data_IF_090647150818
#
_entry.id   IF_090647150818
#
_cell.length_a   1.000
_cell.length_b   1.000
_cell.length_c   1.000
_cell.angle_alpha   90.00
_cell.angle_beta   90.00
_cell.angle_gamma   90.00
#
_symmetry.space_group_name_H-M   'P 1'
#
loop_
_entity.id
_entity.type
_entity.pdbx_description
1 polymer ?
#
# COMPACT_ATOMS: atom_id res chain seq x y z
N UNK A 1 -30.24 -16.05 -23.65
CA UNK A 1 -29.72 -15.52 -24.58
C UNK A 1 -29.15 -14.13 -24.10
N UNK A 2 -30.15 -13.75 -22.77
CA UNK A 2 -29.19 -12.50 -22.12
C UNK A 2 -27.75 -13.39 -21.21
N UNK A 3 -27.79 -14.02 -20.41
CA UNK A 3 -26.73 -14.65 -19.32
C UNK A 3 -25.22 -14.78 -20.54
N UNK A 4 -25.77 -15.31 -21.91
CA UNK A 4 -24.49 -15.62 -22.89
C UNK A 4 -24.15 -14.87 -23.60
N UNK A 5 -24.53 -13.45 -23.46
CA UNK A 5 -24.11 -12.26 -24.06
C UNK A 5 -23.23 -11.36 -22.76
N UNK A 6 -23.93 -11.93 -21.77
CA UNK A 6 -23.28 -11.38 -20.60
C UNK A 6 -22.30 -11.75 -19.99
N UNK A 7 -22.01 -12.85 -19.73
CA UNK A 7 -20.95 -13.75 -20.20
C UNK A 7 -19.46 -12.99 -20.93
N UNK A 8 -19.63 -13.17 -22.07
CA UNK A 8 -18.99 -12.94 -23.25
C UNK A 8 -18.57 -11.60 -23.19
N UNK A 9 -19.27 -10.74 -22.31
CA UNK A 9 -19.28 -9.60 -22.05
C UNK A 9 -17.96 -9.46 -21.46
N UNK A 10 -18.21 -9.97 -19.99
CA UNK A 10 -17.35 -9.85 -18.51
C UNK A 10 -16.01 -10.36 -19.10
N UNK A 11 -16.45 -11.87 -19.74
CA UNK A 11 -15.05 -12.29 -20.25
C UNK A 11 -13.99 -11.21 -21.38
N UNK A 12 -14.34 -10.65 -21.90
CA UNK A 12 -13.68 -9.34 -22.38
C UNK A 12 -13.08 -8.48 -21.86
N UNK A 13 -14.15 -7.72 -21.04
CA UNK A 13 -13.75 -6.71 -19.83
C UNK A 13 -12.50 -7.55 -18.87
N UNK A 14 -12.42 -8.17 -18.38
CA UNK A 14 -12.01 -9.13 -17.69
C UNK A 14 -10.52 -9.62 -18.37
N UNK A 15 -10.56 -9.70 -19.79
CA UNK A 15 -9.18 -9.45 -20.79
C UNK A 15 -8.65 -8.21 -20.83
N UNK A 16 -9.42 -7.10 -20.68
CA UNK A 16 -8.93 -6.17 -21.38
C UNK A 16 -8.06 -5.80 -19.96
N UNK A 17 -8.80 -6.19 -18.64
CA UNK A 17 -8.25 -5.44 -17.33
C UNK A 17 -6.80 -6.30 -17.19
N UNK A 18 -6.62 -7.51 -17.32
CA UNK A 18 -5.28 -8.51 -17.58
C UNK A 18 -4.25 -7.68 -18.17
N UNK A 19 -4.57 -7.60 -19.70
CA UNK A 19 -3.59 -6.77 -20.55
C UNK A 19 -3.31 -5.03 -19.98
N UNK A 20 -4.25 -4.55 -19.50
CA UNK A 20 -4.24 -3.34 -18.85
C UNK A 20 -3.52 -3.37 -17.62
N UNK A 21 -3.12 -4.43 -16.78
CA UNK A 21 -2.69 -4.74 -15.58
C UNK A 21 -0.50 -4.70 -16.24
N UNK A 22 -1.08 -5.83 -17.53
CA UNK A 22 0.15 -6.13 -17.70
C UNK A 22 1.51 -4.86 -18.53
N UNK A 23 0.45 -3.85 -19.23
CA UNK A 23 1.15 -2.98 -19.43
C UNK A 23 1.06 -1.96 -18.91
N UNK A 24 0.79 -1.85 -17.57
CA UNK A 24 0.76 -1.10 -16.50
C UNK A 24 -0.09 0.53 -16.72
N UNK A 25 -1.15 0.09 -17.92
CA UNK A 25 -2.44 1.22 -17.80
C UNK A 25 -3.35 0.94 -16.97
N UNK A 26 -3.21 1.65 -15.57
CA UNK A 26 -3.93 1.25 -14.50
C UNK A 26 -5.22 1.74 -14.93
N UNK A 27 -5.33 2.88 -15.63
CA UNK A 27 -6.74 3.73 -15.55
C UNK A 27 -8.07 3.08 -16.69
N UNK A 28 -6.88 1.97 -17.93
CA UNK A 28 -7.67 1.42 -18.48
C UNK A 28 -8.69 0.13 -17.50
N UNK A 29 -7.73 -0.26 -16.64
CA UNK A 29 -8.26 -1.29 -16.33
C UNK A 29 -8.77 -1.67 -15.19
N UNK A 30 -9.12 -0.01 -14.37
CA UNK A 30 -9.85 0.50 -13.87
C UNK A 30 -11.39 0.53 -13.94
N UNK A 31 -10.88 1.56 -15.46
CA UNK A 31 -12.52 1.44 -16.38
C UNK A 31 -12.98 -0.05 -16.80
N UNK A 32 -12.45 -1.09 -16.90
CA UNK A 32 -12.46 -2.32 -17.45
C UNK A 32 -13.15 -3.18 -16.09
N UNK A 33 -12.78 -3.32 -14.95
CA UNK A 33 -12.84 -3.86 -13.92
C UNK A 33 -14.57 -3.14 -13.25
N UNK A 34 -14.56 -1.52 -13.25
CA UNK A 34 -15.92 -0.76 -13.00
C UNK A 34 -17.07 -1.48 -14.00
N UNK A 35 -16.87 -1.52 -15.57
CA UNK A 35 -17.81 -2.53 -16.21
C UNK A 35 -18.32 -3.59 -15.62
N UNK A 36 -16.93 -4.17 -15.65
CA UNK A 36 -17.10 -5.78 -14.44
C UNK A 36 -18.52 -5.74 -13.33
N UNK A 37 -17.93 -4.95 -12.83
CA UNK A 37 -18.64 -4.64 -11.28
C UNK A 37 -20.28 -4.69 -11.70
N UNK A 38 -20.36 -3.38 -12.39
CA UNK A 38 -22.08 -2.71 -13.27
C UNK A 38 -22.80 -3.80 -13.62
N UNK A 39 -21.96 -5.52 -13.72
CA UNK A 39 -22.91 -6.41 -14.52
C UNK A 39 -23.67 -7.11 -13.04
N UNK A 40 -23.40 -6.78 -12.30
CA UNK A 40 -24.04 -7.29 -10.61
C UNK A 40 -24.06 -8.44 -10.27
N UNK A 41 -22.98 -9.30 -10.81
CA UNK A 41 -22.75 -10.05 -10.64
C UNK A 41 -21.29 -10.30 -9.48
N UNK A 42 -21.33 -11.23 -8.32
CA UNK A 42 -20.45 -11.52 -7.50
C UNK A 42 -19.24 -11.37 -8.32
N UNK A 43 -18.30 -10.44 -7.83
CA UNK A 43 -16.69 -10.89 -8.44
C UNK A 43 -15.66 -12.12 -7.48
N UNK A 44 -15.58 -12.87 -8.65
CA UNK A 44 -14.51 -14.12 -7.96
C UNK A 44 -13.16 -13.24 -6.78
N UNK A 45 -12.41 -14.03 -6.48
CA UNK A 45 -10.93 -13.48 -5.48
C UNK A 45 -10.05 -12.71 -6.78
N UNK A 46 -9.94 -13.28 -7.88
CA UNK A 46 -8.88 -12.79 -8.49
C UNK A 46 -9.02 -11.71 -9.13
N UNK A 47 -10.65 -11.43 -9.78
CA UNK A 47 -11.24 -9.92 -10.68
C UNK A 47 -11.51 -9.37 -9.19
N UNK A 48 -11.84 -9.59 -7.87
CA UNK A 48 -11.68 -8.57 -6.49
C UNK A 48 -10.24 -8.13 -6.69
N UNK A 49 -9.48 -8.69 -6.79
CA UNK A 49 -7.89 -8.37 -6.41
C UNK A 49 -7.39 -7.46 -7.92
N UNK A 50 -7.75 -7.98 -8.97
CA UNK A 50 -7.80 -6.98 -9.94
C UNK A 50 -8.15 -5.54 -10.19
N UNK A 51 -9.61 -5.02 -8.98
CA UNK A 51 -10.31 -4.17 -9.12
C UNK A 51 -9.41 -3.20 -7.98
N UNK A 52 -8.83 -3.72 -7.35
CA UNK A 52 -8.02 -3.54 -6.43
C UNK A 52 -6.50 -2.56 -6.78
N UNK A 53 -6.28 -3.50 -7.70
CA UNK A 53 -4.96 -3.34 -7.80
C UNK A 53 -4.78 -2.17 -8.85
N UNK A 54 -5.49 -2.06 -9.66
CA UNK A 54 -6.14 -1.10 -10.51
C UNK A 54 -6.60 0.33 -9.68
N UNK A 55 -7.20 0.22 -8.81
CA UNK A 55 -7.81 1.47 -7.82
C UNK A 55 -6.40 1.61 -7.46
N UNK A 56 -5.83 1.21 -6.87
CA UNK A 56 -3.99 1.17 -5.45
C UNK A 56 -3.35 2.13 -5.91
N UNK A 57 -3.05 1.51 -8.03
CA UNK A 57 -2.46 2.15 -8.48
C UNK A 57 -2.38 3.56 -8.89
N UNK A 58 -3.47 3.80 -9.77
CA UNK A 58 -4.02 4.63 -9.91
C UNK A 58 -3.80 5.92 -8.74
N UNK A 59 -4.40 5.41 -7.94
CA UNK A 59 -4.46 6.50 -6.71
C UNK A 59 -3.10 6.59 -5.63
N UNK A 60 -2.53 5.47 -5.96
CA UNK A 60 -1.35 5.82 -5.21
C UNK A 60 -0.77 6.91 -6.42
N UNK A 61 -0.22 6.62 -7.40
CA UNK A 61 0.41 7.57 -8.41
C UNK A 61 -0.21 9.24 -7.86
N UNK A 62 -1.31 9.26 -7.50
CA UNK A 62 -1.68 10.78 -7.44
C UNK A 62 -1.63 10.90 -5.88
N UNK A 63 -1.27 10.14 -4.86
CA UNK A 63 -1.10 10.55 -3.73
C UNK A 63 -0.32 11.23 -3.14
N UNK A 64 1.05 10.08 -4.33
CA UNK A 64 2.56 10.62 -4.41
C UNK A 64 2.38 11.92 -4.74
N UNK A 65 2.25 12.45 -6.27
CA UNK A 65 1.90 13.70 -6.99
C UNK A 65 1.57 14.38 -5.90
N UNK A 66 0.13 14.77 -5.48
CA UNK A 66 0.22 15.43 -4.16
C UNK A 66 1.16 15.39 -3.04
N UNK A 67 1.57 14.63 -2.48
CA UNK A 67 2.56 14.53 -1.57
C UNK A 67 4.02 15.39 -1.81
N UNK A 68 3.99 15.53 -2.93
CA UNK A 68 5.25 15.74 -3.59
C UNK A 68 4.77 17.39 -3.92
N UNK A 69 3.96 17.47 -4.10
CA UNK A 69 3.10 18.86 -5.21
C UNK A 69 3.22 19.88 -3.23
N UNK A 70 2.74 19.50 -2.26
CA UNK A 70 2.27 20.16 -0.89
C UNK A 70 3.81 20.10 -0.30
N UNK A 71 4.91 19.51 -0.12
CA UNK A 71 6.02 19.75 0.11
C UNK A 71 6.94 20.62 -0.47
N UNK A 72 7.00 21.22 -2.19
CA UNK A 72 7.19 22.08 -3.03
C UNK A 72 6.12 23.40 -2.57
N UNK A 73 5.35 23.24 -2.54
CA UNK A 73 4.62 24.36 -1.74
C UNK A 73 5.13 24.79 -0.62
N UNK A 74 5.41 24.15 0.41
CA UNK A 74 5.33 24.47 1.62
C UNK A 74 7.35 25.20 1.73
N UNK A 75 7.97 24.54 0.75
CA UNK A 75 9.51 24.82 -0.06
C UNK A 75 9.20 26.51 -0.45
N UNK A 76 8.58 26.65 -1.03
CA UNK A 76 8.51 27.83 -1.99
C UNK A 76 7.56 29.02 -0.94
N UNK A 77 6.69 28.66 -0.37
CA UNK A 77 6.30 29.68 1.02
C UNK A 77 7.38 29.64 1.96
N UNK A 78 8.50 28.90 2.12
CA UNK A 78 9.47 29.37 3.02
C UNK A 78 10.59 30.20 2.36
N UNK A 79 10.72 30.03 1.41
CA UNK A 79 11.78 31.06 0.04
C UNK A 79 10.75 32.31 0.26
N UNK A 80 9.56 32.64 0.45
CA UNK A 80 8.98 33.85 -0.03
C UNK A 80 8.67 34.07 -1.49
N UNK A 81 8.27 33.29 -2.29
CA UNK A 81 8.43 32.80 -3.63
C UNK A 81 7.07 33.33 -3.85
N UNK A 82 6.01 33.87 -3.60
CA UNK A 82 4.48 34.06 -3.77
C UNK A 82 3.94 33.49 -4.58
N UNK A 83 4.73 34.38 -6.07
CA UNK A 83 4.05 33.32 -7.31
C UNK A 83 3.93 31.77 -7.49
N UNK A 84 5.55 31.12 -7.12
CA UNK A 84 5.31 29.74 -7.55
C UNK A 84 4.68 28.69 -6.33
N UNK A 85 3.99 29.71 -5.35
CA UNK A 85 3.04 29.32 -3.96
C UNK A 85 1.37 29.14 -5.05
N UNK A 86 1.49 30.14 -5.57
CA UNK A 86 -0.12 30.34 -5.92
C UNK A 86 -0.16 29.28 -7.27
N UNK A 87 1.00 29.23 -8.44
CA UNK A 87 1.04 27.84 -9.22
C UNK A 87 1.16 26.86 -8.58
N UNK A 88 1.92 25.96 -7.45
CA UNK A 88 1.51 25.13 -6.55
C UNK A 88 0.10 24.63 -6.02
N UNK A 89 -0.37 25.90 -5.16
CA UNK A 89 -1.80 25.66 -5.01
C UNK A 89 -2.71 25.35 -5.97
N UNK A 90 -2.74 26.22 -7.43
CA UNK A 90 -3.32 25.40 -8.63
C UNK A 90 -3.19 23.92 -8.61
N UNK A 91 -1.43 23.55 -8.83
CA UNK A 91 -1.51 22.08 -9.22
C UNK A 91 -2.26 21.29 -8.09
N UNK A 92 -1.89 21.80 -6.75
CA UNK A 92 -2.09 21.08 -5.88
C UNK A 92 -4.05 20.59 -5.90
N UNK A 93 -4.75 21.60 -6.27
CA UNK A 93 -6.19 21.53 -6.18
C UNK A 93 -6.89 20.69 -7.29
N UNK A 94 -5.67 20.55 -8.69
CA UNK A 94 -6.39 19.82 -9.91
C UNK A 94 -6.00 18.56 -9.30
N UNK A 95 -4.85 18.14 -8.47
CA UNK A 95 -4.29 16.66 -7.80
C UNK A 95 -5.85 16.49 -7.11
N UNK A 96 -5.87 17.25 -6.09
CA UNK A 96 -7.27 16.88 -5.02
C UNK A 96 -8.53 16.42 -5.78
N UNK A 97 -8.61 17.29 -6.77
CA UNK A 97 -10.18 16.51 -7.75
C UNK A 97 -10.14 15.92 -8.20
N UNK A 98 -8.91 15.56 -8.94
CA UNK A 98 -8.62 14.05 -9.40
C UNK A 98 -8.88 12.82 -8.41
N UNK A 99 -8.14 12.97 -7.19
CA UNK A 99 -8.31 12.10 -6.33
C UNK A 99 -9.83 11.77 -5.49
N UNK A 100 -10.27 13.15 -5.77
CA UNK A 100 -11.69 13.13 -5.10
C UNK A 100 -12.71 12.64 -5.99
N UNK A 101 -12.16 12.65 -7.29
CA UNK A 101 -13.54 11.97 -8.19
C UNK A 101 -13.30 10.64 -8.40
N UNK A 102 -11.49 9.80 -8.33
CA UNK A 102 -11.58 8.67 -7.90
C UNK A 102 -12.05 7.65 -6.71
N UNK A 103 -12.25 8.09 -5.62
CA UNK A 103 -12.45 7.47 -4.33
C UNK A 103 -13.72 7.84 -4.41
N UNK A 104 -14.46 8.31 -4.84
CA UNK A 104 -15.63 8.89 -4.88
C UNK A 104 -16.61 7.59 -6.16
N UNK A 105 -15.50 7.66 -7.41
CA UNK A 105 -16.30 6.70 -8.09
C UNK A 105 -16.11 5.17 -7.54
N UNK A 106 -14.87 4.64 -7.23
CA UNK A 106 -14.72 3.66 -6.32
C UNK A 106 -15.99 3.23 -5.14
N UNK A 107 -15.86 4.03 -4.35
CA UNK A 107 -16.96 4.07 -3.08
C UNK A 107 -18.56 4.26 -3.56
N UNK A 108 -18.88 4.66 -4.57
CA UNK A 108 -20.31 4.37 -5.32
C UNK A 108 -20.13 3.22 -6.00
N UNK A 109 -19.34 2.24 -6.58
CA UNK A 109 -19.44 1.27 -7.37
C UNK A 109 -19.10 0.15 -5.77
N UNK A 110 -18.75 0.35 -5.35
CA UNK A 110 -18.71 -0.53 -3.84
C UNK A 110 -20.08 -0.83 -2.82
N UNK A 111 -20.58 0.81 -2.99
CA UNK A 111 -21.94 0.45 -2.23
C UNK A 111 -23.34 0.43 -3.11
N UNK A 112 -23.26 0.65 -4.50
CA UNK A 112 -24.34 -0.13 -5.27
C UNK A 112 -24.40 -0.84 -6.00
N UNK A 113 -22.89 -2.24 -6.07
CA UNK A 113 -23.06 -2.80 -6.96
C UNK A 113 -22.00 -4.10 -5.86
N UNK A 114 -21.11 -3.78 -5.15
CA UNK A 114 -20.55 -5.33 -5.35
C UNK A 114 -20.79 -5.65 -3.18
N UNK A 115 -20.99 -4.55 -2.75
CA UNK A 115 -21.17 -5.47 -1.50
C UNK A 115 -22.78 -5.91 -1.45
N UNK A 116 -24.14 -5.05 -2.21
CA UNK A 116 -25.17 -5.93 -2.77
C UNK A 116 -25.03 -7.14 -3.13
N UNK A 117 -23.93 -7.56 -4.13
CA UNK A 117 -23.99 -8.99 -4.52
C UNK A 117 -23.01 -10.05 -3.71
N UNK A 118 -21.87 -9.44 -2.81
CA UNK A 118 -21.24 -10.06 -1.79
C UNK A 118 -22.06 -11.33 -1.32
N UNK A 119 -21.73 -12.54 -1.11
CA UNK A 119 -22.43 -13.44 -0.55
C UNK A 119 -21.56 -14.15 0.67
N UNK A 120 -20.02 -13.64 0.51
CA UNK A 120 -19.29 -14.34 1.79
C UNK A 120 -18.83 -13.01 2.74
N UNK A 121 -18.38 -13.98 3.87
CA UNK A 121 -17.90 -12.98 4.93
C UNK A 121 -16.39 -12.16 4.29
N UNK A 122 -15.96 -12.80 3.71
CA UNK A 122 -14.43 -12.44 2.93
C UNK A 122 -14.73 -11.31 1.87
N UNK A 123 -15.61 -11.86 1.25
CA UNK A 123 -16.01 -10.17 -0.17
C UNK A 123 -16.44 -9.23 0.82
N UNK A 124 -17.25 -9.31 2.17
CA UNK A 124 -17.99 -8.22 2.54
C UNK A 124 -17.11 -7.23 3.39
N UNK A 125 -15.74 -8.20 4.18
CA UNK A 125 -14.84 -7.58 4.70
C UNK A 125 -13.81 -7.11 3.62
N UNK A 126 -13.50 -7.82 2.64
CA UNK A 126 -12.83 -6.92 1.35
C UNK A 126 -13.07 -5.66 1.12
N UNK A 127 -14.69 -5.67 0.44
CA UNK A 127 -14.91 -4.55 0.39
C UNK A 127 -15.00 -3.15 1.42
N UNK A 128 -15.79 -3.20 2.26
CA UNK A 128 -15.65 -2.89 3.22
C UNK A 128 -13.90 -2.27 3.96
N UNK A 129 -13.11 -3.00 3.94
CA UNK A 129 -11.71 -2.25 4.48
C UNK A 129 -11.44 -1.29 2.96
N UNK A 130 -11.74 -1.41 2.02
CA UNK A 130 -11.43 -0.62 0.76
C UNK A 130 -12.21 0.40 1.04
N UNK A 131 -13.60 0.32 1.59
CA UNK A 131 -14.34 2.23 1.95
C UNK A 131 -13.31 2.18 2.76
N UNK A 132 -13.00 1.92 3.48
CA UNK A 132 -12.01 2.50 5.28
C UNK A 132 -10.99 3.37 4.43
N UNK A 133 -10.21 2.23 3.37
CA UNK A 133 -8.98 2.71 2.94
C UNK A 133 -9.02 4.01 2.18
N UNK A 134 -10.25 4.54 1.31
CA UNK A 134 -10.63 5.51 0.38
C UNK A 134 -11.16 6.72 1.11
N UNK A 135 -12.17 6.25 1.89
CA UNK A 135 -12.32 7.35 3.02
C UNK A 135 -11.40 8.11 3.58
N UNK A 136 -10.35 7.06 4.12
CA UNK A 136 -8.89 7.84 4.96
C UNK A 136 -8.00 7.83 3.31
N UNK A 137 -7.79 8.19 1.95
CA UNK A 137 -7.41 8.91 1.92
C UNK A 137 -7.86 10.25 1.06
N UNK A 138 -9.41 10.41 1.20
CA UNK A 138 -10.38 11.76 1.18
C UNK A 138 -9.98 12.41 2.43
N UNK A 139 -9.63 11.96 3.83
CA UNK A 139 -9.16 12.57 4.84
C UNK A 139 -7.74 12.84 5.07
N UNK A 140 -6.63 12.77 3.81
CA UNK A 140 -5.33 12.94 3.99
C UNK A 140 -5.19 14.05 3.33
N UNK A 141 -6.20 14.55 2.59
CA UNK A 141 -6.07 15.77 1.80
C UNK A 141 -7.31 17.17 2.12
N UNK A 142 -8.34 16.41 2.62
CA UNK A 142 -9.69 17.30 2.54
C UNK A 142 -9.60 18.35 4.34
N UNK A 143 -10.29 19.29 4.60
CA UNK A 143 -9.84 20.15 5.45
C UNK A 143 -11.67 20.49 6.08
N UNK A 144 -11.61 20.79 7.40
CA UNK A 144 -12.59 20.81 8.61
C UNK A 144 -13.76 20.13 8.15
N UNK A 145 -15.05 20.51 8.04
CA UNK A 145 -16.06 19.94 7.61
C UNK A 145 -16.26 18.33 7.04
N UNK A 146 -15.55 18.79 5.65
CA UNK A 146 -14.66 17.37 4.90
C UNK A 146 -14.14 16.37 5.06
N UNK A 147 -12.93 16.44 6.04
CA UNK A 147 -12.07 15.77 6.60
C UNK A 147 -12.83 15.11 8.01
N UNK A 148 -13.82 15.63 8.59
CA UNK A 148 -14.13 14.47 9.83
C UNK A 148 -15.07 13.87 9.17
N UNK A 149 -16.03 14.21 8.38
CA UNK A 149 -16.92 13.27 7.76
C UNK A 149 -16.00 11.93 6.95
N UNK A 150 -15.15 12.37 6.12
CA UNK A 150 -14.02 11.84 5.47
C UNK A 150 -13.60 10.41 6.81
N UNK A 151 -13.04 10.80 7.77
CA UNK A 151 -12.48 10.40 8.90
C UNK A 151 -13.57 9.41 9.68
N UNK A 152 -14.88 10.05 9.87
CA UNK A 152 -16.29 9.46 10.61
C UNK A 152 -16.42 8.08 9.49
N UNK A 153 -16.56 8.20 8.05
CA UNK A 153 -17.16 7.04 7.36
C UNK A 153 -15.78 5.88 6.92
N UNK A 154 -14.21 6.26 7.14
CA UNK A 154 -13.42 5.48 7.53
C UNK A 154 -13.57 4.79 8.53
N UNK A 155 -13.44 5.59 9.59
CA UNK A 155 -13.94 4.58 11.17
C UNK A 155 -14.65 3.56 10.95
N UNK A 156 -16.28 4.01 10.30
CA UNK A 156 -17.38 3.08 10.64
C UNK A 156 -17.38 1.93 9.55
N UNK A 157 -16.42 2.15 8.18
CA UNK A 157 -16.07 1.41 7.89
C UNK A 157 -15.10 0.07 7.90
N UNK A 158 -13.75 0.45 8.60
CA UNK A 158 -12.98 0.14 9.16
C UNK A 158 -13.82 -1.38 10.32
N UNK A 159 -14.59 -0.51 11.08
CA UNK A 159 -15.65 -1.44 12.40
C UNK A 159 -16.41 -2.17 11.57
N UNK A 160 -16.76 -2.06 10.91
CA UNK A 160 -18.10 -2.82 9.81
C UNK A 160 -16.95 -4.04 9.31
N UNK A 161 -15.75 -3.96 8.94
CA UNK A 161 -15.00 -4.95 8.51
C UNK A 161 -14.44 -5.73 9.58
N UNK A 162 -14.16 -4.85 10.27
CA UNK A 162 -13.67 -5.71 11.75
C UNK A 162 -14.54 -7.16 12.65
N UNK A 163 -15.74 -6.13 12.47
CA UNK A 163 -16.96 -6.79 13.18
C UNK A 163 -17.46 -8.07 12.19
N UNK A 164 -17.28 -8.44 11.09
CA UNK A 164 -17.28 -9.32 10.19
C UNK A 164 -16.24 -10.53 9.82
N UNK A 165 -14.96 -9.39 10.29
CA UNK A 165 -13.76 -10.22 10.28
C UNK A 165 -13.23 -11.59 11.44
N UNK A 166 -14.14 -10.84 12.74
CA UNK A 166 -13.89 -11.81 14.04
C UNK A 166 -14.76 -12.80 13.68
N UNK A 167 -15.65 -12.78 12.70
CA UNK A 167 -17.10 -13.94 13.09
C UNK A 167 -16.30 -14.84 12.26
N UNK A 168 -16.31 -14.51 10.74
CA UNK A 168 -15.77 -15.31 9.53
C UNK A 168 -14.78 -15.44 8.83
N UNK A 169 -13.70 -14.99 9.37
CA UNK A 169 -11.77 -15.23 8.94
C UNK A 169 -11.36 -15.61 10.18
N UNK A 170 -10.20 -16.54 10.08
CA UNK A 170 -9.38 -16.57 11.09
C UNK A 170 -8.24 -15.46 10.92
N UNK A 171 -7.67 -15.65 12.47
CA UNK A 171 -6.81 -14.79 12.34
C UNK A 171 -5.63 -14.75 11.67
N UNK A 172 -5.16 -15.89 10.98
CA UNK A 172 -4.33 -15.82 10.13
C UNK A 172 -4.71 -15.45 8.85
N UNK A 173 -5.75 -14.96 8.98
CA UNK A 173 -6.34 -14.72 6.98
C UNK A 173 -5.46 -13.68 6.61
N UNK A 174 -5.42 -13.36 5.49
CA UNK A 174 -4.32 -12.58 4.69
C UNK A 174 -5.57 -10.78 4.44
N UNK A 175 -6.77 -10.97 4.46
CA UNK A 175 -7.50 -9.69 4.42
C UNK A 175 -8.06 -9.31 5.68
N UNK A 176 -7.84 -10.12 7.01
CA UNK A 176 -8.19 -10.02 8.22
C UNK A 176 -6.89 -9.65 8.59
N UNK A 177 -6.02 -9.92 8.29
CA UNK A 177 -4.47 -9.32 8.59
C UNK A 177 -4.36 -7.98 8.13
N UNK A 178 -4.64 -7.69 6.65
CA UNK A 178 -4.21 -6.11 6.19
C UNK A 178 -5.07 -5.67 6.73
N UNK A 179 -6.76 -6.00 6.81
CA UNK A 179 -7.66 -4.83 7.72
C UNK A 179 -6.61 -3.94 9.18
N UNK A 180 -6.36 -5.08 9.75
CA UNK A 180 -5.52 -4.77 10.75
C UNK A 180 -4.59 -3.85 10.70
N UNK A 181 -3.41 -4.37 9.67
CA UNK A 181 -2.74 -3.14 9.22
C UNK A 181 -2.95 -1.75 8.72
N UNK A 182 -4.11 -1.80 7.81
CA UNK A 182 -4.82 -0.43 7.49
C UNK A 182 -5.67 0.22 8.63
N UNK A 183 -6.36 -0.03 9.06
CA UNK A 183 -6.81 0.42 10.45
C UNK A 183 -5.79 0.54 11.34
N UNK A 184 -4.62 0.42 11.78
CA UNK A 184 -3.88 1.26 12.52
C UNK A 184 -3.63 1.99 12.23
N UNK A 185 -2.78 2.01 11.06
CA UNK A 185 -2.28 3.19 10.34
C UNK A 185 -3.12 4.15 10.13
N UNK A 186 -4.24 3.87 9.60
CA UNK A 186 -5.74 4.90 9.93
C UNK A 186 -5.71 5.31 11.64
N UNK A 187 -5.59 5.02 12.65
CA UNK A 187 -5.52 5.11 14.12
C UNK A 187 -3.99 6.07 14.39
N UNK A 188 -2.96 5.81 13.95
CA UNK A 188 -1.65 6.46 13.68
C UNK A 188 -1.73 7.96 12.91
N UNK A 189 -2.04 7.80 11.78
CA UNK A 189 -2.07 8.73 11.01
C UNK A 189 -2.80 9.62 10.55
N UNK A 190 -4.59 9.49 10.90
CA UNK A 190 -5.38 10.14 10.88
C UNK A 190 -6.07 10.77 12.04
N UNK A 191 -6.15 9.64 12.73
CA UNK A 191 -7.06 10.53 14.47
C UNK A 191 -5.90 10.61 15.23
N UNK A 192 -4.27 10.45 15.16
CA UNK A 192 -3.51 10.47 16.11
C UNK A 192 -3.44 10.00 17.30
N UNK A 193 -4.12 8.48 17.51
CA UNK A 193 -4.24 7.98 18.85
C UNK A 193 -3.30 7.09 18.48
N UNK A 194 -1.83 7.14 18.69
CA UNK A 194 -0.78 6.07 19.17
C UNK A 194 -0.79 5.28 19.65
N UNK A 195 -1.89 4.98 21.49
CA UNK A 195 -1.65 3.70 22.50
C UNK A 195 -2.84 3.01 21.43
N UNK A 196 -3.72 3.37 20.91
CA UNK A 196 -4.61 2.65 19.78
C UNK A 196 -4.38 1.97 18.49
N UNK A 197 -3.19 2.66 17.57
CA UNK A 197 -2.58 1.85 16.89
C UNK A 197 -1.75 0.63 16.98
N UNK A 198 -0.49 1.36 18.41
CA UNK A 198 0.15 0.14 18.46
C UNK A 198 -0.81 -0.72 19.28
N UNK A 199 -1.71 -1.04 20.16
CA UNK A 199 -2.74 -2.20 20.97
C UNK A 199 -2.88 -3.17 19.31
N UNK A 200 -3.94 -2.12 18.34
CA UNK A 200 -4.46 -3.12 17.21
C UNK A 200 -3.63 -3.63 16.98
N UNK A 201 -1.94 -3.20 16.17
CA UNK A 201 -1.25 -4.06 15.59
C UNK A 201 -0.17 -5.47 16.33
N UNK A 202 -0.45 -4.70 17.65
CA UNK A 202 0.21 -5.95 18.04
C UNK A 202 -0.64 -7.15 18.77
N UNK A 203 -2.26 -6.75 18.85
CA UNK A 203 -2.94 -7.98 18.86
C UNK A 203 -3.10 -8.55 17.81
N UNK A 204 -3.40 -7.82 16.64
CA UNK A 204 -3.17 -8.96 15.60
C UNK A 204 -1.94 -9.40 15.16
N UNK A 205 -0.94 -9.11 15.38
CA UNK A 205 0.58 -9.75 15.59
C UNK A 205 0.41 -11.13 16.03
N UNK A 206 0.05 -11.02 17.54
CA UNK A 206 0.13 -11.96 18.73
C UNK A 206 -1.07 -12.77 18.19
N UNK A 207 -2.19 -12.76 17.79
CA UNK A 207 -3.22 -13.55 17.24
C UNK A 207 -2.86 -14.44 16.24
N UNK A 208 -1.85 -13.85 14.95
CA UNK A 208 -1.80 -14.56 14.11
C UNK A 208 -0.60 -15.49 14.41
N UNK A 209 0.27 -15.40 15.21
CA UNK A 209 1.50 -15.91 15.56
C UNK A 209 1.31 -16.98 16.65
N UNK A 210 -0.13 -16.65 17.20
CA UNK A 210 -0.60 -18.40 17.71
C UNK A 210 -0.56 -19.66 16.67
N UNK A 211 -1.35 -18.72 15.64
CA UNK A 211 -1.58 -20.08 14.40
C UNK A 211 -0.42 -20.15 13.43
N UNK A 212 -0.05 -19.27 13.03
CA UNK A 212 1.12 -19.22 12.15
C UNK A 212 1.21 -20.43 11.43
N UNK A 213 2.17 -21.21 12.64
CA UNK A 213 3.07 -22.62 12.23
C UNK A 213 1.92 -23.66 11.79
N UNK A 214 0.64 -23.76 11.60
CA UNK A 214 -0.42 -24.51 11.08
C UNK A 214 -0.74 -24.55 9.57
N UNK A 215 -0.48 -23.18 9.55
CA UNK A 215 -0.53 -22.97 7.63
C UNK A 215 -0.18 -23.78 6.69
N UNK A 216 -0.42 -23.99 5.56
CA UNK A 216 0.43 -24.51 4.36
C UNK A 216 1.43 -23.65 4.06
N UNK A 217 2.37 -23.19 2.74
CA UNK A 217 3.16 -22.82 2.78
C UNK A 217 2.94 -21.57 1.89
N UNK A 218 1.76 -21.81 1.11
CA UNK A 218 1.36 -20.49 0.33
C UNK A 218 0.68 -19.92 1.25
N UNK A 219 -0.47 -20.13 1.96
CA UNK A 219 -1.00 -19.21 3.59
C UNK A 219 -0.23 -18.49 4.30
N UNK A 220 1.03 -19.17 4.71
CA UNK A 220 2.38 -18.91 5.78
C UNK A 220 3.00 -17.50 5.00
N UNK A 221 3.38 -17.85 3.58
CA UNK A 221 3.90 -16.84 3.03
C UNK A 221 2.93 -15.38 2.85
N UNK A 222 1.65 -15.52 2.64
CA UNK A 222 1.16 -14.49 2.27
C UNK A 222 0.87 -13.81 3.53
N UNK A 223 0.53 -14.80 4.58
CA UNK A 223 0.38 -14.07 6.06
C UNK A 223 1.23 -13.22 7.15
N UNK A 224 2.87 -14.28 6.79
CA UNK A 224 3.63 -13.49 6.90
C UNK A 224 4.62 -12.35 6.67
N UNK A 225 4.18 -12.21 5.31
CA UNK A 225 4.62 -10.97 4.88
C UNK A 225 3.55 -9.42 5.41
N UNK A 226 2.81 -9.56 5.63
CA UNK A 226 1.52 -9.01 6.23
C UNK A 226 1.97 -8.66 7.34
N UNK A 227 2.30 -9.48 8.17
CA UNK A 227 2.54 -9.86 10.02
C UNK A 227 4.10 -8.76 10.16
N UNK A 228 5.42 -9.11 9.17
CA UNK A 228 6.04 -8.28 8.94
C UNK A 228 5.86 -6.87 9.11
N UNK A 229 5.08 -5.71 7.64
CA UNK A 229 4.59 -4.63 7.73
C UNK A 229 3.69 -4.46 8.82
N UNK A 230 3.18 -5.30 9.69
CA UNK A 230 2.48 -4.42 10.83
C UNK A 230 3.69 -5.14 12.06
N UNK A 231 4.99 -5.83 12.30
CA UNK A 231 6.16 -5.73 12.83
C UNK A 231 6.79 -4.08 13.13
N UNK A 232 7.05 -3.80 11.06
CA UNK A 232 7.82 -2.27 10.66
C UNK A 232 7.27 -1.25 11.73
N UNK A 233 5.92 -1.28 11.45
CA UNK A 233 4.75 -0.17 11.92
C UNK A 233 5.16 -0.19 13.15
N UNK A 234 4.88 -1.41 14.24
CA UNK A 234 5.48 -1.27 15.74
C UNK A 234 6.42 -0.53 16.00
N UNK A 235 7.64 -1.25 15.05
CA UNK A 235 9.32 -0.76 15.36
C UNK A 235 8.93 0.91 15.60
N UNK A 236 8.84 1.33 13.85
CA UNK A 236 8.56 2.74 13.66
C UNK A 236 7.78 3.47 14.90
N UNK A 237 6.68 3.36 15.26
CA UNK A 237 5.82 3.88 16.10
C UNK A 237 6.21 4.06 17.83
N UNK A 238 7.30 3.24 17.91
CA UNK A 238 7.71 2.96 19.26
C UNK A 238 9.30 3.34 19.54
N UNK A 239 9.39 3.74 18.65
CA UNK A 239 11.00 4.39 18.89
C UNK A 239 10.71 5.51 19.51
N UNK A 240 11.69 6.05 20.45
CA UNK A 240 11.40 7.10 21.49
C UNK A 240 12.46 8.65 20.52
N UNK A 241 11.90 9.56 20.44
CA UNK A 241 12.73 10.79 19.58
C UNK A 241 13.27 11.71 20.43
N UNK A 242 14.30 11.11 21.80
CA UNK A 242 14.75 11.25 22.72
C UNK A 242 16.35 10.78 22.56
N UNK A 243 16.19 10.10 22.05
CA UNK A 243 17.81 9.58 21.65
C UNK A 243 18.29 10.17 20.57
N UNK A 244 18.27 11.03 19.87
CA UNK A 244 18.87 11.72 18.33
C UNK A 244 18.43 13.35 18.94
N UNK A 245 19.33 13.95 19.71
CA UNK A 245 19.17 15.30 19.72
C UNK A 245 19.56 15.84 18.81
N UNK A 246 20.21 15.24 17.41
CA UNK A 246 20.27 16.03 15.93
C UNK A 246 19.02 16.11 15.16
N UNK A 247 18.23 15.61 15.53
CA UNK A 247 16.69 15.09 15.27
C UNK A 247 15.82 16.78 14.97
N UNK A 248 15.94 17.65 15.18
CA UNK A 248 15.09 19.18 15.33
C UNK A 248 15.08 19.43 13.86
N UNK A 249 16.11 19.09 12.61
CA UNK A 249 16.15 19.28 11.18
C UNK A 249 15.94 18.25 10.66
N UNK A 250 15.49 16.91 11.53
CA UNK A 250 14.83 15.94 10.55
C UNK A 250 13.61 15.50 10.68
N UNK A 251 12.81 16.26 12.21
CA UNK A 251 11.29 15.78 11.94
C UNK A 251 10.46 16.48 11.03
N UNK A 252 10.90 17.39 9.97
CA UNK A 252 10.22 17.53 8.82
C UNK A 252 10.58 16.55 7.63
N UNK A 253 11.40 15.64 7.60
CA UNK A 253 12.30 14.69 6.31
C UNK A 253 12.36 13.17 6.89
N UNK A 254 12.13 12.94 7.75
CA UNK A 254 11.90 11.47 8.13
C UNK A 254 10.49 10.69 7.73
N UNK A 255 10.41 9.92 5.83
CA UNK A 255 10.19 9.02 6.01
C UNK A 255 8.92 8.40 6.33
N UNK A 256 7.41 9.37 5.63
CA UNK A 256 6.01 9.17 5.42
C UNK A 256 6.49 7.19 5.17
N UNK A 257 6.46 6.37 6.21
CA UNK A 257 5.93 5.22 5.55
C UNK A 257 4.83 4.68 5.05
N UNK A 258 4.19 4.50 3.75
CA UNK A 258 3.81 3.73 3.23
C UNK A 258 3.41 4.23 1.91
N UNK A 259 4.30 2.82 1.67
CA UNK A 259 3.74 1.63 0.40
C UNK A 259 4.10 0.69 0.23
N UNK A 260 4.76 -0.44 0.50
CA UNK A 260 5.53 -1.54 0.49
C UNK A 260 5.53 -1.97 -0.89
N UNK A 261 6.23 -1.90 -1.77
CA UNK A 261 6.10 -2.85 -3.22
C UNK A 261 5.94 -4.01 -2.91
N UNK A 262 4.59 -5.13 -3.20
CA UNK A 262 4.64 -5.89 -3.22
C UNK A 262 3.76 -6.75 -3.98
N UNK A 263 4.70 -7.92 -5.24
CA UNK A 263 3.86 -8.26 -6.38
C UNK A 263 5.25 -9.45 -7.10
N UNK A 264 4.22 -10.63 -7.43
CA UNK A 264 4.73 -11.75 -7.91
C UNK A 264 5.97 -12.03 -9.04
N UNK A 265 6.32 -10.82 -9.81
CA UNK A 265 6.88 -10.11 -10.37
C UNK A 265 7.05 -9.11 -10.67
N UNK A 266 8.62 -8.13 -9.86
CA UNK A 266 8.07 -6.98 -9.78
C UNK A 266 9.35 -6.56 -10.92
N UNK A 267 9.10 -5.84 -11.90
CA UNK A 267 10.13 -5.03 -13.02
C UNK A 267 10.06 -3.47 -12.83
N UNK A 268 11.56 -2.64 -12.60
CA UNK A 268 11.71 -1.15 -13.13
C UNK A 268 11.34 -0.46 -11.39
N UNK A 269 11.89 -1.10 -10.17
CA UNK A 269 10.93 -0.50 -9.12
C UNK A 269 12.22 0.95 -8.86
N UNK A 270 11.91 1.99 -9.00
CA UNK A 270 12.51 3.16 -8.83
C UNK A 270 11.71 3.89 -7.35
N UNK A 271 12.70 4.05 -6.48
CA UNK A 271 12.24 4.63 -5.19
C UNK A 271 13.40 5.70 -4.31
N UNK A 272 12.63 6.57 -3.87
CA UNK A 272 13.44 7.53 -2.85
C UNK A 272 13.68 7.23 -1.45
N UNK A 273 12.26 6.82 -1.05
CA UNK A 273 12.54 6.08 -0.01
C UNK A 273 11.65 5.39 0.21
N UNK A 274 11.73 4.01 0.70
CA UNK A 274 10.32 3.22 0.99
C UNK A 274 10.79 2.31 2.12
N UNK A 275 9.63 1.13 2.82
CA UNK A 275 9.84 0.75 3.92
C UNK A 275 9.87 -0.79 2.83
N UNK A 276 10.31 -1.70 2.89
CA UNK A 276 10.36 -2.86 1.93
C UNK A 276 9.90 -2.84 0.71
N UNK A 277 10.80 -3.70 -0.08
CA UNK A 277 10.63 -4.15 -1.10
C UNK A 277 10.44 -5.70 -1.04
N UNK A 278 9.21 -6.38 -1.95
CA UNK A 278 9.13 -7.97 -1.66
C UNK A 278 8.63 -8.17 -2.72
N UNK A 279 9.35 -9.18 -3.45
CA UNK A 279 8.65 -10.02 -4.83
C UNK A 279 9.08 -11.54 -4.97
N UNK A 280 8.86 -12.22 -5.40
CA UNK A 280 9.53 -14.06 -6.19
C UNK A 280 10.37 -13.47 -6.71
N UNK A 281 10.27 -12.84 -7.81
CA UNK A 281 10.83 -12.11 -8.89
C UNK A 281 11.41 -10.84 -8.94
N UNK A 282 12.46 -10.05 -8.72
CA UNK A 282 12.85 -8.79 -8.30
C UNK A 282 13.96 -8.79 -9.63
N UNK A 283 13.44 -7.34 -10.46
CA UNK A 283 14.42 -7.27 -11.61
C UNK A 283 14.69 -5.23 -12.12
N UNK A 284 15.76 -4.86 -11.97
CA UNK A 284 15.85 -2.94 -12.39
C UNK A 284 15.11 -2.63 -10.58
N UNK A 285 15.96 -2.97 -9.86
CA UNK A 285 15.77 -2.43 -8.37
C UNK A 285 16.44 -1.11 -8.47
N UNK A 286 16.35 0.07 -8.17
CA UNK A 286 17.07 1.44 -8.08
C UNK A 286 16.57 1.88 -6.78
N UNK A 287 17.51 1.76 -5.78
CA UNK A 287 16.73 2.96 -4.75
C UNK A 287 17.69 4.00 -3.90
N UNK A 288 17.11 5.01 -3.26
CA UNK A 288 17.92 6.40 -2.71
C UNK A 288 17.99 5.43 -1.50
N UNK A 289 16.81 5.12 -0.44
CA UNK A 289 17.13 4.80 1.14
C UNK A 289 16.09 3.50 1.27
N UNK A 290 16.27 2.69 1.67
CA UNK A 290 15.05 1.22 1.70
C UNK A 290 15.48 0.89 2.31
N UNK A 291 14.50 0.55 3.93
CA UNK A 291 14.46 -0.97 4.86
C UNK A 291 14.11 -2.16 4.19
N UNK A 292 15.40 -2.87 3.97
CA UNK A 292 14.95 -4.32 3.12
C UNK A 292 14.92 -4.47 1.60
N UNK A 293 15.44 -5.04 1.22
CA UNK A 293 14.95 -5.74 0.48
C UNK A 293 14.75 -7.39 0.16
N UNK A 294 14.09 -8.13 -0.42
CA UNK A 294 13.73 -9.49 -0.38
C UNK A 294 12.96 -10.12 -1.19
N UNK A 295 14.01 -10.54 -1.96
CA UNK A 295 13.08 -11.88 -2.84
C UNK A 295 14.20 -13.66 -3.36
N UNK A 296 12.92 -14.38 -4.08
CA UNK A 296 13.98 -15.57 -4.16
C UNK A 296 14.92 -15.33 -5.16
N UNK A 297 14.14 -14.39 -6.38
CA UNK A 297 15.43 -13.68 -7.09
C UNK A 297 15.85 -12.94 -7.84
N UNK A 298 16.79 -12.27 -7.01
CA UNK A 298 17.23 -10.68 -7.68
C UNK A 298 18.16 -10.45 -8.38
N UNK A 299 17.51 -9.64 -9.51
CA UNK A 299 19.06 -9.16 -10.52
C UNK A 299 19.03 -7.29 -10.43
N UNK A 300 20.29 -7.04 -11.05
CA UNK A 300 20.26 -5.91 -11.35
C UNK A 300 19.70 -4.85 -10.14
N UNK A 301 20.29 -5.21 -8.93
CA UNK A 301 19.95 -4.00 -7.88
C UNK A 301 20.75 -3.40 -7.15
N UNK A 302 20.95 -1.70 -7.63
CA UNK A 302 21.83 -0.90 -6.89
C UNK A 302 21.18 0.54 -6.17
N UNK A 303 21.41 0.33 -4.94
CA UNK A 303 21.09 1.08 -3.72
C UNK A 303 22.21 1.70 -2.83
N UNK A 304 21.87 2.95 -2.55
CA UNK A 304 22.49 3.85 -1.86
C UNK A 304 22.68 4.02 -0.56
N UNK A 305 21.21 3.52 0.18
CA UNK A 305 21.18 2.95 1.47
C UNK A 305 20.34 2.43 1.99
N UNK A 306 20.59 0.89 2.22
CA UNK A 306 19.68 0.05 2.56
C UNK A 306 19.90 -0.88 3.56
N UNK A 307 18.77 -1.16 4.69
CA UNK A 307 18.93 -2.19 5.64
C UNK A 307 18.86 -3.28 5.27
N UNK A 308 19.66 -4.63 4.63
CA UNK A 308 19.93 -5.79 4.26
C UNK A 308 19.44 -6.24 2.92
N UNK A 309 20.03 -6.71 2.49
CA UNK A 309 19.18 -7.12 1.42
C UNK A 309 19.32 -8.86 1.76
N UNK A 310 18.40 -9.81 1.12
CA UNK A 310 18.23 -11.15 1.50
C UNK A 310 17.36 -11.58 -0.06
N UNK A 311 17.77 -13.00 -0.30
CA UNK A 311 17.25 -13.73 -1.45
C UNK A 311 17.75 -15.38 -1.60
N UNK A 312 17.39 -16.49 -2.21
CA UNK A 312 18.00 -17.27 -2.66
C UNK A 312 19.05 -17.34 -3.71
N UNK A 313 18.42 -16.65 -4.85
CA UNK A 313 19.71 -16.12 -5.79
C UNK A 313 19.84 -14.55 -5.75
N UNK A 314 21.14 -13.76 -6.01
CA UNK A 314 21.66 -12.63 -6.07
C UNK A 314 22.18 -12.51 -7.04
N UNK A 315 22.31 -11.64 -7.91
CA UNK A 315 22.77 -11.09 -9.26
C UNK A 315 22.84 -9.53 -9.45
N UNK A 316 24.33 -9.03 -9.43
CA UNK A 316 24.80 -8.07 -10.23
C UNK A 316 23.77 -6.98 -8.89
N UNK A 317 23.80 -6.80 -7.70
CA UNK A 317 23.97 -5.85 -6.66
C UNK A 317 24.69 -5.44 -6.17
N UNK A 318 24.52 -3.86 -6.36
CA UNK A 318 25.53 -2.93 -5.78
C UNK A 318 24.75 -1.98 -4.61
N UNK A 319 26.18 -2.03 -3.44
CA UNK A 319 24.94 -1.27 -1.87
C UNK A 319 26.23 -0.23 -1.47
N UNK A 320 26.05 0.91 -1.17
CA UNK A 320 26.40 1.32 -0.07
C UNK A 320 25.38 1.96 0.93
N UNK A 321 25.51 2.44 1.89
CA UNK A 321 26.35 1.74 3.43
C UNK A 321 25.90 1.30 3.91
N UNK A 322 25.70 -0.03 4.26
CA UNK A 322 24.73 -0.62 5.14
C UNK A 322 25.25 -2.17 5.59
N UNK A 323 25.09 -2.47 6.90
CA UNK A 323 25.23 -4.10 7.35
C UNK A 323 24.08 -5.52 6.48
N UNK A 324 24.91 -6.41 6.06
CA UNK A 324 24.39 -7.87 5.83
C UNK A 324 23.63 -7.52 4.41
N UNK A 325 24.77 -8.27 3.52
CA UNK A 325 23.87 -9.25 2.46
C UNK A 325 23.90 -10.48 2.76
N UNK A 326 22.96 -11.13 2.27
CA UNK A 326 22.97 -12.73 2.43
C UNK A 326 22.30 -13.60 1.59
N UNK A 327 22.56 -14.63 1.29
CA UNK A 327 21.54 -15.70 -0.10
C UNK A 327 22.64 -16.17 -0.68
N UNK A 328 21.63 -17.51 -1.19
CA UNK A 328 22.19 -18.80 -0.99
C UNK A 328 23.23 -18.92 -1.93
N UNK A 329 22.73 -18.35 -3.72
CA UNK A 329 23.43 -18.24 -4.75
C UNK A 329 23.46 -16.59 -4.73
N UNK A 330 24.80 -16.25 -4.55
CA UNK A 330 25.29 -14.84 -5.23
C UNK A 330 26.21 -14.78 -6.11
N UNK A 331 26.56 -14.10 -7.16
CA UNK A 331 26.55 -12.99 -8.15
C UNK A 331 27.08 -12.29 -9.24
N UNK A 332 28.27 -11.72 -9.27
CA UNK A 332 28.65 -9.99 -9.17
C UNK A 332 27.87 -8.86 -8.03
N UNK A 333 28.04 -9.49 -6.68
CA UNK A 333 27.87 -8.68 -5.10
C UNK A 333 28.64 -8.13 -4.49
N UNK A 334 28.45 -6.83 -5.09
CA UNK A 334 29.63 -5.91 -4.33
C UNK A 334 28.74 -5.01 -3.45
N UNK A 335 29.36 -4.95 -1.79
CA UNK A 335 29.11 -4.05 -0.77
C UNK A 335 30.28 -3.22 -0.66
N UNK A 336 29.86 -2.04 -0.89
CA UNK A 336 31.35 -0.77 -0.22
C UNK A 336 30.72 -0.38 1.03
N UNK A 337 31.38 -0.59 1.93
CA UNK A 337 31.19 -0.09 3.39
C UNK A 337 31.65 1.18 3.53
N UNK A 338 31.13 2.21 4.33
CA UNK A 338 31.50 3.63 4.86
C UNK A 338 33.00 3.59 5.29
N UNK A 339 34.00 4.22 4.39
CA UNK A 339 35.52 4.85 4.78
C UNK A 339 34.95 5.24 6.34
N UNK A 340 35.63 4.96 6.89
CA UNK A 340 35.63 5.50 8.54
C UNK A 340 36.09 6.89 8.37
N UNK A 341 35.61 7.90 8.55
CA UNK A 341 36.46 9.72 9.03
C UNK A 341 35.70 9.64 10.03
#
# INVERSE_FOLDING_TARGET
MADKQNNNARDHLLFIARVAEQTKRFDDMVEAMNSVAKLGVELTAEERNLLSVGYKNVLGAKRASWRILSMIKSKEEANGEMQHVALAKESLKRVEDELTSKCNEILLTIDDYLLPSSKTGEAAVFYHKMKGDYYRYLAEFKSDAEREEATSQSLKAYEAATAIAETDLPPTNPIRLGLALNFSVFYYEIIANTERACNMAKQAFEDAAAELDSLDKKSYQDSSLIMRLIGDNLTLWTLDPAEDEDAEDKAGEQNKAVDGVSGENLKDVENKAVDGVSGETLKDVENKAVDGVSGENLEDVENKAVDGVSGETLKDVENKPVDGVSGENLEDVENKAADEE
#
